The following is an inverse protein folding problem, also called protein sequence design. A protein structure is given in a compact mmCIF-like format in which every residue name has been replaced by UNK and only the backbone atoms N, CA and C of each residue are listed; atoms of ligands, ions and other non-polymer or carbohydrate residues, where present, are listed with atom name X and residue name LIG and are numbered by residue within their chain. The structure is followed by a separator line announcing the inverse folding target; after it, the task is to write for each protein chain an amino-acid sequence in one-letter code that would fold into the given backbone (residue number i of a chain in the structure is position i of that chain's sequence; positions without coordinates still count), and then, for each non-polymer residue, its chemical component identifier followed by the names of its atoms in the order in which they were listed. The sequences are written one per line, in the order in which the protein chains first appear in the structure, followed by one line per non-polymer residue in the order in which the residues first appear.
data_IF_778143616499
#
_entry.id   IF_778143616499
#
_cell.length_a   1.000
_cell.length_b   1.000
_cell.length_c   1.000
_cell.angle_alpha   90.00
_cell.angle_beta   90.00
_cell.angle_gamma   90.00
#
_symmetry.space_group_name_H-M   'P 1'
#
loop_
_entity.id
_entity.type
_entity.pdbx_description
1 polymer ?
#
# COMPACT_ATOMS: atom_id res chain seq x y z
N UNK A 1 16.98 1.47 2.71
CA UNK A 1 18.63 2.14 2.79
C UNK A 1 18.50 1.67 3.98
N UNK A 2 19.86 0.84 4.49
CA UNK A 2 19.87 0.91 6.06
C UNK A 2 20.56 1.80 6.22
N UNK A 3 20.04 2.29 7.82
CA UNK A 3 19.94 3.70 8.18
C UNK A 3 21.31 4.18 8.91
N UNK A 4 22.23 3.52 8.93
CA UNK A 4 23.95 3.34 8.67
C UNK A 4 24.81 4.16 7.55
N UNK A 5 24.10 3.73 6.68
CA UNK A 5 24.48 4.35 5.45
C UNK A 5 24.41 6.03 5.28
N UNK A 6 22.91 6.54 5.42
CA UNK A 6 22.42 7.77 5.81
C UNK A 6 23.12 8.43 6.13
N UNK A 7 23.56 8.40 7.65
CA UNK A 7 24.35 8.97 8.94
C UNK A 7 25.61 9.09 8.39
N UNK A 8 26.47 8.03 7.53
CA UNK A 8 27.64 8.12 7.42
C UNK A 8 27.57 9.64 6.10
N UNK A 9 26.90 9.47 5.44
CA UNK A 9 26.64 10.35 4.16
C UNK A 9 26.75 11.33 4.65
N UNK A 10 25.82 11.63 5.56
CA UNK A 10 25.31 13.27 6.04
C UNK A 10 26.53 14.01 6.88
N UNK A 11 27.46 12.72 7.17
CA UNK A 11 28.30 13.40 8.42
C UNK A 11 29.50 13.91 7.83
N UNK A 12 29.80 12.93 6.90
CA UNK A 12 30.93 13.41 5.68
C UNK A 12 30.39 14.38 4.77
N UNK A 13 29.28 15.24 4.48
CA UNK A 13 28.86 16.31 3.96
C UNK A 13 29.28 17.61 4.99
N UNK A 14 28.75 17.36 5.92
CA UNK A 14 28.88 18.16 7.38
C UNK A 14 30.42 18.45 7.46
N UNK A 15 30.94 17.65 7.72
CA UNK A 15 32.21 17.64 8.10
C UNK A 15 33.09 18.22 7.04
N UNK A 16 32.82 17.67 5.50
CA UNK A 16 33.44 18.12 4.42
C UNK A 16 33.09 19.76 3.96
N UNK A 17 32.19 19.86 4.41
CA UNK A 17 31.41 21.53 4.19
C UNK A 17 32.53 22.28 5.72
N UNK A 18 32.33 23.33 4.54
CA UNK A 18 33.26 25.05 5.16
C UNK A 18 31.73 25.73 6.05
N UNK A 19 30.49 24.76 6.79
CA UNK A 19 29.63 25.48 7.23
C UNK A 19 29.87 25.59 8.31
N UNK A 20 29.28 26.82 9.18
CA UNK A 20 29.07 26.84 10.83
C UNK A 20 28.65 25.97 11.17
N UNK A 21 29.09 25.78 12.54
CA UNK A 21 28.08 25.25 13.69
C UNK A 21 26.55 25.26 14.03
N UNK A 22 25.83 24.69 13.15
CA UNK A 22 24.00 24.79 12.96
C UNK A 22 23.82 23.38 14.00
N UNK A 23 22.34 23.60 14.44
CA UNK A 23 21.84 22.41 14.65
C UNK A 23 21.14 21.94 13.39
N UNK A 24 20.43 20.91 13.23
CA UNK A 24 19.78 20.50 12.27
C UNK A 24 18.79 19.58 12.52
N UNK A 25 17.74 19.86 12.34
CA UNK A 25 16.63 19.41 12.63
C UNK A 25 15.54 18.68 11.20
N UNK A 26 15.09 17.70 11.61
CA UNK A 26 14.36 17.01 10.58
C UNK A 26 12.87 16.91 10.94
N UNK A 27 12.46 17.00 9.99
CA UNK A 27 10.71 16.92 10.00
C UNK A 27 10.15 15.83 9.10
N UNK A 28 10.54 14.64 10.02
CA UNK A 28 10.33 13.13 9.09
C UNK A 28 9.06 12.71 9.21
N UNK A 29 7.87 13.29 8.80
CA UNK A 29 6.45 12.30 9.53
C UNK A 29 6.17 12.11 8.37
N UNK A 30 6.70 11.37 6.85
CA UNK A 30 6.01 10.11 6.63
C UNK A 30 6.96 9.20 6.72
N UNK A 31 8.71 9.38 6.59
CA UNK A 31 8.96 8.26 7.33
C UNK A 31 9.02 7.57 8.09
N UNK A 32 8.37 8.30 9.05
CA UNK A 32 8.19 7.70 10.55
C UNK A 32 6.66 7.16 10.47
N UNK A 33 6.01 7.64 9.82
CA UNK A 33 4.17 6.82 9.92
C UNK A 33 4.13 5.89 9.01
N UNK A 34 5.00 6.45 7.79
CA UNK A 34 4.27 5.40 6.29
C UNK A 34 3.75 4.29 6.29
N UNK A 35 4.67 3.30 7.45
CA UNK A 35 4.35 2.00 7.33
C UNK A 35 3.57 1.52 8.54
N UNK A 36 3.38 1.89 8.98
CA UNK A 36 2.27 1.89 10.21
C UNK A 36 1.16 1.88 10.14
N UNK A 37 0.86 3.03 9.12
CA UNK A 37 -0.81 2.47 8.69
C UNK A 37 -1.24 1.51 7.89
N UNK A 38 -2.43 0.84 8.67
CA UNK A 38 -3.03 -0.16 7.73
C UNK A 38 -4.65 0.26 8.05
N UNK A 39 -4.92 -0.13 6.41
CA UNK A 39 -6.54 0.38 6.04
C UNK A 39 -7.33 -0.95 5.82
N UNK A 40 -8.31 -1.19 6.54
CA UNK A 40 -8.88 -2.40 6.58
C UNK A 40 -10.23 -2.21 5.84
N UNK A 41 -10.34 -3.05 4.66
CA UNK A 41 -11.74 -2.80 4.38
C UNK A 41 -12.73 -4.10 3.87
N UNK A 42 -13.59 -4.63 3.91
CA UNK A 42 -14.77 -5.60 3.86
C UNK A 42 -15.40 -5.57 2.23
N UNK A 43 -15.17 -6.55 1.73
CA UNK A 43 -15.74 -7.42 0.66
C UNK A 43 -17.20 -7.25 0.36
N UNK A 44 -17.27 -6.36 -0.19
CA UNK A 44 -18.91 -5.94 -0.68
C UNK A 44 -19.58 -7.00 -2.14
N UNK A 45 -18.53 -7.21 -3.09
CA UNK A 45 -18.90 -7.93 -4.38
C UNK A 45 -17.79 -8.36 -4.59
N UNK A 46 -17.78 -9.57 -5.45
CA UNK A 46 -17.22 -10.51 -6.12
C UNK A 46 -17.24 -11.33 -7.37
N UNK A 47 -16.54 -11.48 -8.28
CA UNK A 47 -16.81 -12.14 -9.51
C UNK A 47 -15.45 -12.67 -9.65
N UNK A 48 -15.33 -14.35 -9.51
CA UNK A 48 -13.76 -15.12 -9.61
C UNK A 48 -13.80 -16.19 -10.98
N UNK A 49 -15.01 -16.14 -11.31
CA UNK A 49 -15.17 -17.48 -12.42
C UNK A 49 -15.29 -16.65 -13.38
N UNK A 50 -14.76 -15.52 -14.14
CA UNK A 50 -14.61 -14.94 -14.85
C UNK A 50 -13.18 -14.95 -15.87
N UNK A 51 -12.71 -14.41 -16.60
CA UNK A 51 -11.52 -14.46 -17.38
C UNK A 51 -10.53 -13.26 -16.85
N UNK A 52 -11.05 -12.85 -16.29
CA UNK A 52 -10.51 -11.28 -15.15
C UNK A 52 -11.12 -11.17 -13.69
N UNK A 53 -10.65 -11.41 -13.11
CA UNK A 53 -11.23 -11.68 -11.67
C UNK A 53 -11.75 -10.80 -11.13
N UNK A 54 -12.09 -10.25 -10.25
CA UNK A 54 -12.30 -8.54 -9.84
C UNK A 54 -12.93 -9.60 -7.93
N UNK A 55 -12.75 -7.94 -7.26
CA UNK A 55 -13.25 -7.84 -5.68
C UNK A 55 -13.25 -6.54 -5.82
N UNK A 56 -14.52 -5.63 -5.10
CA UNK A 56 -15.35 -5.08 -4.97
C UNK A 56 -15.03 -5.14 -3.11
N UNK A 57 -14.48 -3.98 -2.75
CA UNK A 57 -14.11 -3.36 -1.38
C UNK A 57 -14.95 -1.95 -1.04
N UNK A 58 -15.57 -2.03 -0.04
CA UNK A 58 -15.97 -0.80 0.72
C UNK A 58 -15.12 0.66 0.81
N UNK A 59 -14.06 0.86 0.60
CA UNK A 59 -13.00 1.40 0.19
C UNK A 59 -12.47 1.78 -1.08
N UNK A 60 -12.48 2.91 -1.73
CA UNK A 60 -11.80 3.00 -3.17
C UNK A 60 -10.69 4.29 -2.85
N UNK A 61 -10.31 5.09 -3.93
CA UNK A 61 -9.66 6.18 -4.07
C UNK A 61 -9.84 7.13 -3.48
N UNK A 62 -10.94 7.43 -3.17
CA UNK A 62 -11.85 8.41 -2.47
C UNK A 62 -11.30 8.76 -0.93
N UNK A 63 -11.00 7.50 -0.78
CA UNK A 63 -10.81 7.26 1.09
C UNK A 63 -9.01 7.02 1.33
N UNK A 64 -8.06 6.15 0.19
CA UNK A 64 -6.71 5.91 -0.01
C UNK A 64 -5.79 7.24 -0.26
N UNK A 65 -7.07 8.46 -0.44
CA UNK A 65 -6.41 9.87 -1.00
C UNK A 65 -6.12 9.71 -2.14
N UNK A 66 -6.32 11.19 -3.13
CA UNK A 66 -6.34 11.73 -4.22
C UNK A 66 -4.81 11.62 -4.94
N UNK A 67 -3.45 11.04 -3.83
CA UNK A 67 -2.43 11.15 -4.63
C UNK A 67 -2.48 10.08 -5.51
N UNK A 68 -3.23 8.98 -5.27
CA UNK A 68 -3.58 7.78 -6.16
C UNK A 68 -3.73 8.43 -7.98
N UNK A 69 -4.88 9.13 -7.72
CA UNK A 69 -5.28 9.88 -8.38
C UNK A 69 -3.91 10.95 -9.72
N UNK A 70 -3.02 10.73 -8.79
CA UNK A 70 -1.83 11.72 -9.94
C UNK A 70 -0.97 11.50 -9.83
N UNK A 71 -0.83 9.42 -10.30
CA UNK A 71 -0.40 8.36 -10.63
C UNK A 71 1.04 8.51 -9.92
N UNK A 72 1.27 9.75 -8.63
CA UNK A 72 2.34 9.73 -7.93
C UNK A 72 2.94 9.14 -7.05
N UNK A 73 2.34 7.87 -6.76
CA UNK A 73 2.50 6.52 -5.63
C UNK A 73 2.50 5.40 -6.41
N UNK A 74 3.30 4.59 -5.87
CA UNK A 74 3.50 3.15 -6.15
C UNK A 74 1.98 2.52 -5.72
N UNK A 75 1.19 1.48 -6.74
CA UNK A 75 0.50 0.39 -5.95
C UNK A 75 0.74 -0.10 -4.53
N UNK A 76 -0.38 0.49 -4.15
CA UNK A 76 -0.63 -0.27 -2.96
C UNK A 76 -0.03 -1.47 -2.66
N UNK A 77 0.32 -2.10 -1.46
CA UNK A 77 0.31 -3.53 -1.34
C UNK A 77 -0.39 -3.97 -0.72
N UNK A 78 -1.05 -4.86 -1.07
CA UNK A 78 -3.00 -5.18 -0.77
C UNK A 78 -2.30 -6.90 -0.58
N UNK A 79 -3.17 -7.03 0.97
CA UNK A 79 -2.76 -8.46 1.57
C UNK A 79 -4.18 -8.75 2.02
N UNK A 80 -4.56 -9.73 1.31
CA UNK A 80 -5.68 -10.27 1.96
C UNK A 80 -5.37 -11.14 3.45
N UNK A 81 -6.96 -10.93 4.50
CA UNK A 81 -6.47 -11.69 5.90
C UNK A 81 -7.91 -12.74 5.85
N UNK A 82 -7.97 -13.82 6.33
CA UNK A 82 -8.76 -14.28 6.60
C UNK A 82 -8.78 -15.38 7.80
N UNK A 83 -10.10 -15.12 8.59
CA UNK A 83 -9.85 -15.66 9.95
C UNK A 83 -9.46 -17.25 10.52
N UNK A 84 -9.30 -18.35 9.22
CA UNK A 84 -8.61 -19.52 9.53
C UNK A 84 -6.97 -19.07 9.39
N UNK A 85 -7.05 -20.29 10.38
CA UNK A 85 -5.28 -20.21 10.89
C UNK A 85 -4.58 -20.96 9.68
N UNK A 86 -5.35 -20.47 8.40
CA UNK A 86 -4.88 -21.63 6.99
C UNK A 86 -3.50 -20.46 7.03
N UNK A 87 -2.55 -21.07 6.82
CA UNK A 87 -1.46 -20.71 6.03
C UNK A 87 -1.67 -20.53 4.68
N UNK A 88 -1.48 -19.30 3.86
CA UNK A 88 -1.77 -19.10 2.59
C UNK A 88 -1.65 -20.39 1.30
N UNK A 89 -2.28 -21.00 0.82
CA UNK A 89 -1.91 -22.30 0.24
C UNK A 89 -1.44 -21.14 -1.11
N UNK A 90 -0.20 -21.63 -2.19
CA UNK A 90 0.60 -21.20 -3.09
C UNK A 90 0.11 -21.04 -4.41
N UNK A 91 -1.63 -21.19 -4.45
CA UNK A 91 -2.11 -21.16 -5.63
C UNK A 91 -2.86 -20.59 -5.48
N UNK A 92 -2.88 -19.43 -4.69
CA UNK A 92 -3.95 -18.66 -4.90
C UNK A 92 -4.39 -17.48 -6.16
N UNK A 93 -5.68 -17.44 -6.54
CA UNK A 93 -6.05 -16.43 -8.02
C UNK A 93 -5.84 -15.20 -7.84
N UNK A 94 -5.42 -14.50 -8.97
CA UNK A 94 -4.99 -12.96 -9.02
C UNK A 94 -6.07 -12.15 -9.26
N UNK A 95 -6.37 -11.36 -8.77
CA UNK A 95 -7.76 -11.03 -8.60
C UNK A 95 -7.14 -9.31 -8.79
N UNK A 96 -8.31 -8.50 -9.37
CA UNK A 96 -8.38 -6.88 -9.10
C UNK A 96 -9.05 -6.47 -8.17
N UNK A 97 -8.74 -5.45 -7.46
CA UNK A 97 -9.36 -4.91 -6.58
C UNK A 97 -9.70 -3.54 -7.01
N UNK A 98 -11.31 -3.10 -6.76
CA UNK A 98 -11.88 -1.71 -6.78
C UNK A 98 -12.73 -1.67 -5.97
N UNK A 99 -12.74 -0.44 -5.69
CA UNK A 99 -13.82 0.42 -4.57
C UNK A 99 -15.06 0.53 -4.93
N UNK A 100 -16.00 1.26 -4.55
CA UNK A 100 -17.22 1.06 -4.70
C UNK A 100 -17.46 2.37 -5.45
N UNK A 101 -16.56 3.13 -6.38
CA UNK A 101 -17.37 4.31 -7.00
C UNK A 101 -17.75 3.56 -8.61
N UNK A 102 -18.73 4.40 -8.76
CA UNK A 102 -19.19 3.72 -10.71
C UNK A 102 -18.04 4.87 -11.55
N UNK A 103 -16.64 4.03 -11.60
CA UNK A 103 -15.63 4.64 -12.24
C UNK A 103 -14.51 3.08 -12.24
N UNK A 104 -13.80 3.03 -13.71
CA UNK A 104 -13.16 2.14 -13.41
C UNK A 104 -11.39 2.55 -13.26
N UNK A 105 -11.75 3.92 -12.96
CA UNK A 105 -10.40 4.73 -12.09
C UNK A 105 -10.41 3.82 -10.85
N UNK A 106 -11.23 3.67 -10.25
CA UNK A 106 -11.65 2.73 -8.54
C UNK A 106 -10.83 2.02 -8.72
N UNK A 107 -9.65 1.27 -9.32
CA UNK A 107 -9.14 -0.06 -9.08
C UNK A 107 -7.79 0.47 -8.83
N UNK A 108 -7.80 -0.39 -7.39
CA UNK A 108 -6.59 0.15 -6.54
C UNK A 108 -5.42 -0.87 -6.64
N UNK A 109 -5.17 -1.86 -7.34
CA UNK A 109 -4.11 -2.94 -7.15
C UNK A 109 -4.81 -4.46 -7.58
N UNK A 110 -3.74 -5.34 -7.82
CA UNK A 110 -4.31 -6.82 -7.53
C UNK A 110 -3.42 -7.47 -6.46
N UNK A 111 -4.24 -8.39 -6.23
CA UNK A 111 -4.52 -9.11 -5.14
C UNK A 111 -4.40 -10.98 -5.20
N UNK A 112 -3.86 -11.56 -4.57
CA UNK A 112 -3.87 -13.36 -4.59
C UNK A 112 -4.53 -13.39 -3.47
N UNK A 113 -5.93 -14.35 -4.04
CA UNK A 113 -6.63 -14.70 -3.09
C UNK A 113 -7.15 -16.13 -3.38
N UNK A 114 -7.49 -17.04 -2.33
CA UNK A 114 -7.97 -18.14 -2.88
C UNK A 114 -9.18 -18.46 -2.19
N UNK A 115 -10.12 -19.30 -3.38
CA UNK A 115 -11.45 -18.78 -3.71
C UNK A 115 -12.21 -19.30 -2.63
N UNK A 116 -12.12 -20.74 -1.91
CA UNK A 116 -12.90 -20.85 -0.61
C UNK A 116 -12.84 -19.64 0.29
N UNK A 117 -12.09 -19.00 0.16
CA UNK A 117 -11.88 -17.97 1.54
C UNK A 117 -12.55 -16.82 1.18
N UNK A 118 -12.94 -16.10 0.15
CA UNK A 118 -13.59 -14.83 -0.61
C UNK A 118 -15.13 -14.96 0.13
N UNK A 119 -15.51 -13.93 0.73
CA UNK A 119 -17.23 -13.94 0.80
C UNK A 119 -17.49 -12.30 1.51
N UNK A 120 -18.17 -12.16 0.96
CA UNK A 120 -19.42 -11.00 1.07
C UNK A 120 -19.55 -10.56 2.32
N UNK A 121 -18.76 -9.35 3.05
CA UNK A 121 -18.81 -9.34 4.57
C UNK A 121 -17.76 -9.45 5.72
N UNK A 122 -16.73 -10.28 4.58
CA UNK A 122 -15.49 -11.26 5.11
C UNK A 122 -14.37 -10.41 4.73
N UNK A 123 -13.51 -11.00 5.50
CA UNK A 123 -12.06 -9.73 5.88
C UNK A 123 -11.28 -9.75 4.47
N UNK A 124 -10.69 -8.91 5.62
CA UNK A 124 -9.89 -7.82 5.29
C UNK A 124 -8.51 -7.53 3.76
N UNK A 125 -9.17 -6.79 2.83
CA UNK A 125 -7.86 -6.53 2.17
C UNK A 125 -7.36 -5.16 2.80
N UNK A 126 -5.89 -5.57 3.72
CA UNK A 126 -4.88 -4.52 4.14
C UNK A 126 -4.74 -3.79 2.92
N UNK A 127 -4.97 -2.75 2.82
CA UNK A 127 -3.56 -1.93 2.32
C UNK A 127 -2.63 -1.28 3.14
N UNK A 128 -1.68 -1.73 2.70
CA UNK A 128 -0.52 -1.28 3.39
C UNK A 128 -0.22 0.02 2.33
N UNK A 129 -0.50 1.05 2.91
CA UNK A 129 -0.29 2.73 2.44
C UNK A 129 0.73 2.92 2.74
N UNK A 130 1.64 2.11 2.21
CA UNK A 130 3.40 2.48 1.34
C UNK A 130 3.07 3.87 0.86
N UNK A 131 2.70 5.01 1.00
CA UNK A 131 2.98 6.57 0.86
C UNK A 131 4.65 6.63 0.52
N UNK A 132 5.28 5.48 -0.50
CA UNK A 132 6.71 5.97 -0.90
C UNK A 132 6.52 6.37 -2.40
N UNK A 133 6.66 7.59 -2.23
CA UNK A 133 7.27 8.67 -3.25
C UNK A 133 8.41 8.23 -3.73
N UNK A 134 8.57 7.46 -4.56
CA UNK A 134 9.69 7.30 -5.12
C UNK A 134 10.09 8.17 -5.86
N UNK A 135 11.50 8.60 -5.31
CA UNK A 135 11.88 9.84 -6.23
C UNK A 135 11.94 9.64 -7.59
N UNK A 136 10.84 9.96 -8.42
CA UNK A 136 11.65 10.40 -9.84
C UNK A 136 12.83 10.19 -10.47
N UNK A 137 12.92 9.79 -11.17
CA UNK A 137 14.73 10.09 -11.41
C UNK A 137 14.90 11.43 -12.11
#
# INVERSE_FOLDING_TARGET
MPHSFLCSTINKLITGSSLPNVDLIFESGRAIIGSAGRLCCAILDFNLDISNPYVVINCGVSQIGGLYLLRRLKEPELEFYSDADSEYSSDGLICKVFGPSCTQLDMLGYIKISKEYVKVGGYCIVIILVLIAVPLP
#
